data_IF_568271148992
#
_entry.id   IF_568271148992
#
_cell.length_a   1.000
_cell.length_b   1.000
_cell.length_c   1.000
_cell.angle_alpha   90.00
_cell.angle_beta   90.00
_cell.angle_gamma   90.00
#
_symmetry.space_group_name_H-M   'P 1'
#
loop_
_entity.id
_entity.type
_entity.pdbx_description
1 polymer ?
#
# COMPACT_ATOMS: atom_id res chain seq x y z
N UNK A 1 -6.12 2.48 24.57
CA UNK A 1 -7.05 3.55 23.41
C UNK A 1 -8.05 2.65 22.40
N UNK A 2 -9.14 2.63 22.82
CA UNK A 2 -10.23 1.66 22.27
C UNK A 2 -10.60 2.18 21.47
N UNK A 3 -11.12 1.41 20.05
CA UNK A 3 -11.54 1.65 18.66
C UNK A 3 -12.82 1.09 18.76
N UNK A 4 -14.04 1.58 18.98
CA UNK A 4 -15.23 1.06 18.95
C UNK A 4 -15.91 1.56 17.55
N UNK A 5 -15.90 0.18 17.14
CA UNK A 5 -17.13 -0.16 16.04
C UNK A 5 -18.27 -0.44 16.40
N UNK A 6 -19.07 0.56 16.16
CA UNK A 6 -20.61 -0.01 16.19
C UNK A 6 -21.30 -0.78 15.66
N UNK A 7 -21.63 -1.99 16.47
CA UNK A 7 -22.08 -3.52 15.44
C UNK A 7 -23.55 -3.05 14.86
N UNK A 8 -23.32 -2.95 13.00
CA UNK A 8 -24.48 -3.06 12.43
C UNK A 8 -24.42 -4.37 12.02
N UNK A 9 -25.50 -5.00 11.67
CA UNK A 9 -25.80 -6.63 12.00
C UNK A 9 -24.91 -6.77 10.79
N UNK A 10 -25.07 -6.68 9.40
CA UNK A 10 -24.42 -7.76 8.43
C UNK A 10 -23.47 -6.31 7.25
N UNK A 11 -21.91 -5.87 7.52
CA UNK A 11 -21.35 -5.54 7.13
C UNK A 11 -19.70 -6.18 7.56
N UNK A 12 -19.30 -7.41 6.85
CA UNK A 12 -18.26 -7.49 6.53
C UNK A 12 -17.40 -6.67 5.55
N UNK A 13 -16.40 -5.97 6.06
CA UNK A 13 -15.57 -5.07 6.10
C UNK A 13 -14.01 -6.26 5.96
N UNK A 14 -13.52 -6.12 5.12
CA UNK A 14 -12.22 -6.77 4.13
C UNK A 14 -11.34 -5.93 4.52
N UNK A 15 -10.36 -6.15 5.57
CA UNK A 15 -8.91 -5.49 6.49
C UNK A 15 -7.82 -5.18 5.14
N UNK A 16 -7.78 -3.46 5.75
CA UNK A 16 -6.07 -3.12 4.98
C UNK A 16 -6.38 -1.60 6.20
N UNK A 17 -5.14 -1.77 7.22
CA UNK A 17 -4.59 -0.45 7.40
C UNK A 17 -3.50 0.26 7.10
N UNK A 18 -3.28 0.73 6.73
CA UNK A 18 -2.17 1.75 6.47
C UNK A 18 -1.54 2.74 7.77
N UNK A 19 -0.50 2.72 8.17
CA UNK A 19 -0.24 4.01 9.37
C UNK A 19 1.40 3.73 8.70
N UNK A 20 1.56 5.46 8.01
CA UNK A 20 2.93 5.85 8.10
C UNK A 20 3.01 6.74 8.84
N UNK A 21 4.34 6.71 8.97
CA UNK A 21 4.84 8.12 9.81
C UNK A 21 6.82 7.99 9.27
N UNK A 22 7.12 9.39 9.10
CA UNK A 22 7.91 9.01 8.71
C UNK A 22 8.86 10.38 9.22
N UNK A 23 10.08 10.28 9.73
CA UNK A 23 10.82 11.60 10.13
C UNK A 23 12.62 10.69 10.14
N UNK A 24 13.54 11.48 9.95
CA UNK A 24 15.07 11.88 10.54
C UNK A 24 14.95 12.48 11.00
N UNK A 25 15.80 12.33 12.19
CA UNK A 25 15.87 13.73 12.74
C UNK A 25 17.53 14.05 13.02
N UNK A 26 17.96 15.08 12.93
CA UNK A 26 19.12 15.46 13.05
C UNK A 26 19.38 15.81 14.44
N UNK A 27 21.31 15.39 15.09
CA UNK A 27 21.39 15.94 16.04
C UNK A 27 22.21 17.02 16.55
N UNK A 28 21.35 18.17 17.30
CA UNK A 28 21.88 18.80 18.05
C UNK A 28 20.43 20.43 18.36
N UNK A 29 19.85 20.63 17.45
CA UNK A 29 18.47 21.59 17.37
C UNK A 29 17.44 20.94 18.30
N UNK A 30 17.22 21.75 20.01
CA UNK A 30 16.29 22.00 20.48
C UNK A 30 14.75 21.56 20.00
N UNK A 31 14.16 20.12 19.92
CA UNK A 31 12.80 20.30 19.40
C UNK A 31 11.51 21.15 20.39
N UNK A 32 11.35 22.27 20.55
CA UNK A 32 10.59 22.49 20.48
C UNK A 32 9.56 21.93 19.55
N UNK A 33 8.50 20.87 20.01
CA UNK A 33 7.83 20.05 19.57
C UNK A 33 6.82 20.90 18.94
N UNK A 34 6.66 21.75 18.03
CA UNK A 34 5.42 22.17 17.01
C UNK A 34 4.83 21.09 16.25
N UNK A 35 3.95 20.28 16.37
CA UNK A 35 3.49 19.19 16.13
C UNK A 35 2.35 20.20 14.60
N UNK A 36 3.28 21.24 14.06
CA UNK A 36 2.60 21.60 12.96
C UNK A 36 3.41 21.29 11.45
N UNK A 37 3.88 19.95 11.49
CA UNK A 37 3.90 19.26 10.12
C UNK A 37 2.97 17.82 10.27
N UNK A 38 1.77 18.37 9.56
CA UNK A 38 0.80 17.18 9.35
C UNK A 38 1.08 15.82 9.35
N UNK A 39 0.44 15.35 10.70
CA UNK A 39 0.24 14.17 11.02
C UNK A 39 -0.95 13.46 10.01
N UNK A 40 -1.29 13.20 9.17
CA UNK A 40 -2.09 12.97 8.16
C UNK A 40 -2.14 11.44 8.02
N UNK A 41 -3.45 10.73 9.42
CA UNK A 41 -3.22 9.30 8.83
C UNK A 41 -4.88 9.35 7.68
N UNK A 42 -4.05 8.18 7.10
CA UNK A 42 -5.71 7.76 6.23
C UNK A 42 -5.68 6.44 6.31
N UNK A 43 -6.96 6.00 5.99
CA UNK A 43 -7.79 4.72 6.28
C UNK A 43 -7.98 4.32 4.83
N UNK A 44 -7.97 3.32 4.16
CA UNK A 44 -8.73 2.81 2.94
C UNK A 44 -9.56 1.47 3.35
N UNK A 45 -10.38 1.57 2.77
CA UNK A 45 -11.29 0.03 2.49
C UNK A 45 -12.09 0.41 1.14
N UNK A 46 -12.39 -1.43 1.47
CA UNK A 46 -13.78 -1.66 0.32
C UNK A 46 -14.67 -2.23 0.99
N UNK A 47 -16.09 -1.29 -0.29
CA UNK A 47 -17.36 -2.42 0.23
C UNK A 47 -18.06 -3.34 -0.07
N UNK A 48 -19.11 -3.65 0.07
CA UNK A 48 -19.33 -5.12 -0.57
C UNK A 48 -19.61 -5.34 -2.12
N UNK A 49 -19.51 -3.72 -2.72
CA UNK A 49 -20.13 -3.30 -4.06
C UNK A 49 -18.50 -3.47 -5.13
N UNK A 50 -18.13 -3.77 -3.99
CA UNK A 50 -16.21 -3.11 -4.36
C UNK A 50 -15.86 -1.63 -5.11
N UNK A 51 -16.37 -0.54 -4.75
CA UNK A 51 -16.07 0.71 -4.13
C UNK A 51 -14.87 0.78 -3.53
N UNK A 52 -14.18 1.66 -3.47
CA UNK A 52 -12.93 1.98 -2.78
C UNK A 52 -13.38 3.55 -1.82
N UNK A 53 -12.80 3.03 -0.43
CA UNK A 53 -13.01 4.46 0.23
C UNK A 53 -12.05 4.87 1.00
N UNK A 54 -11.93 6.28 1.41
CA UNK A 54 -10.82 6.96 1.86
C UNK A 54 -11.35 7.72 3.34
N UNK A 55 -10.73 7.34 4.39
CA UNK A 55 -11.14 8.28 5.82
C UNK A 55 -9.42 8.90 6.02
N UNK A 56 -9.51 10.00 6.37
CA UNK A 56 -8.42 10.41 6.68
C UNK A 56 -8.91 11.58 8.02
N UNK A 57 -7.28 11.57 8.82
CA UNK A 57 -7.73 12.39 10.56
C UNK A 57 -7.78 13.97 10.09
N UNK A 58 -8.22 15.05 10.41
CA UNK A 58 -8.19 16.37 10.29
C UNK A 58 -8.40 16.47 11.74
N UNK A 59 -7.92 18.45 11.61
CA UNK A 59 -8.08 19.25 12.85
C UNK A 59 -9.79 19.16 13.21
N UNK A 60 -10.90 18.95 12.07
CA UNK A 60 -12.11 19.08 12.37
C UNK A 60 -12.48 17.11 12.84
N UNK A 61 -11.48 16.45 13.06
CA UNK A 61 -11.85 15.61 13.38
C UNK A 61 -11.55 14.14 11.67
N UNK A 62 -12.24 12.99 11.80
CA UNK A 62 -12.23 12.25 10.82
C UNK A 62 -13.03 12.64 10.07
N UNK A 63 -12.67 12.76 8.54
CA UNK A 63 -13.24 13.07 7.03
C UNK A 63 -13.13 11.53 6.56
N UNK A 64 -13.95 11.74 5.05
CA UNK A 64 -14.26 10.54 4.42
C UNK A 64 -15.04 10.82 2.81
N UNK A 65 -14.28 10.10 1.90
CA UNK A 65 -15.38 9.95 0.97
C UNK A 65 -15.46 8.86 0.12
N UNK A 66 -16.10 8.72 -0.84
CA UNK A 66 -15.79 7.47 -2.13
C UNK A 66 -14.91 7.98 -2.49
N UNK A 67 -13.52 6.78 -2.72
CA UNK A 67 -12.29 7.48 -4.02
C UNK A 67 -12.87 6.80 -5.16
N UNK A 68 -13.62 5.63 -5.06
CA UNK A 68 -13.97 5.01 -6.34
C UNK A 68 -15.38 4.40 -6.20
N UNK A 69 -15.88 4.30 -7.88
CA UNK A 69 -17.54 3.98 -7.81
C UNK A 69 -17.24 2.38 -7.72
N UNK A 70 -18.25 1.71 -7.49
CA UNK A 70 -18.67 0.27 -7.29
C UNK A 70 -18.27 -0.11 -8.91
N UNK A 71 -17.88 -1.56 -8.33
CA UNK A 71 -17.00 -2.41 -9.38
C UNK A 71 -15.02 -1.88 -9.62
N UNK A 72 -15.11 -1.19 -8.73
CA UNK A 72 -13.42 -0.58 -9.24
C UNK A 72 -12.06 -1.50 -8.63
N UNK A 73 -12.34 -1.86 -8.03
CA UNK A 73 -11.68 -3.57 -7.22
C UNK A 73 -12.57 -4.55 -7.87
N UNK A 74 -10.97 -5.65 -7.54
CA UNK A 74 -11.63 -7.09 -7.59
C UNK A 74 -12.33 -7.49 -5.96
N UNK A 75 -13.16 -8.53 -5.87
CA UNK A 75 -13.99 -8.79 -5.09
C UNK A 75 -12.76 -9.20 -3.97
N UNK A 76 -11.23 -10.06 -4.39
CA UNK A 76 -10.38 -10.33 -3.67
C UNK A 76 -9.73 -9.10 -3.29
N UNK A 77 -9.77 -7.72 -4.26
CA UNK A 77 -8.75 -6.79 -3.14
C UNK A 77 -8.21 -6.84 -2.00
N UNK A 78 -6.63 -6.60 -2.41
CA UNK A 78 -6.15 -6.43 -0.95
C UNK A 78 -5.55 -4.53 -1.45
N UNK A 79 -5.57 -4.02 -0.49
CA UNK A 79 -5.40 -2.44 -0.20
C UNK A 79 -3.73 -2.42 0.06
N UNK A 80 -2.84 -1.30 -0.13
CA UNK A 80 -1.52 -1.31 0.40
C UNK A 80 -1.63 0.33 0.04
N UNK A 81 -1.00 1.10 0.64
CA UNK A 81 -0.68 2.33 0.50
C UNK A 81 1.08 2.98 0.92
N UNK A 82 1.78 3.61 0.62
CA UNK A 82 2.90 4.28 1.07
C UNK A 82 3.16 5.71 0.70
N UNK A 83 3.95 6.40 1.66
CA UNK A 83 4.27 7.70 1.60
C UNK A 83 5.51 7.51 1.02
N UNK A 84 6.29 8.41 0.11
CA UNK A 84 7.28 8.46 -0.76
C UNK A 84 8.26 9.82 -0.18
N UNK A 85 7.34 10.50 -0.08
CA UNK A 85 7.63 12.09 -0.01
C UNK A 85 6.70 12.33 0.93
N UNK A 86 6.80 13.39 2.00
CA UNK A 86 6.13 14.23 2.60
C UNK A 86 4.56 14.57 1.99
N UNK A 87 3.61 14.60 1.97
CA UNK A 87 2.40 15.00 1.70
C UNK A 87 1.95 14.49 0.26
N UNK A 88 2.62 13.15 -0.34
CA UNK A 88 2.25 12.61 -1.36
C UNK A 88 1.79 11.02 -1.12
N UNK A 89 0.84 10.63 -1.04
CA UNK A 89 -0.08 8.95 -0.87
C UNK A 89 -0.05 8.66 -2.17
N UNK A 90 0.72 7.26 -2.32
CA UNK A 90 0.36 6.38 -3.65
C UNK A 90 -0.55 5.21 -2.53
N UNK A 91 -1.50 5.47 -3.14
CA UNK A 91 -2.39 4.06 -3.24
C UNK A 91 -2.67 2.87 -3.89
N UNK A 92 -2.44 1.57 -3.75
CA UNK A 92 -2.04 0.54 -4.51
C UNK A 92 -3.54 -0.46 -4.07
N UNK A 93 -4.02 -1.33 -5.26
CA UNK A 93 -4.88 -2.05 -5.34
C UNK A 93 -4.89 -2.91 -6.48
N UNK A 94 -6.10 -4.11 -6.20
CA UNK A 94 -6.23 -4.57 -6.91
C UNK A 94 -7.66 -4.87 -8.14
N UNK A 95 -7.41 -4.09 -9.10
CA UNK A 95 -8.70 -3.48 -10.21
C UNK A 95 -8.44 -4.62 -10.74
N UNK A 96 -10.21 -4.59 -11.90
CA UNK A 96 -10.14 -5.67 -12.81
C UNK A 96 -9.74 -5.91 -13.93
N UNK A 97 -9.80 -7.44 -13.80
CA UNK A 97 -9.07 -7.70 -14.69
C UNK A 97 -7.31 -8.72 -14.11
N UNK A 98 -7.75 -8.26 -12.87
CA UNK A 98 -6.88 -8.84 -11.93
C UNK A 98 -5.09 -8.17 -11.38
N UNK A 99 -5.23 -6.42 -12.05
CA UNK A 99 -4.14 -5.76 -12.37
C UNK A 99 -3.87 -4.92 -11.12
N UNK A 100 -2.63 -4.81 -10.71
CA UNK A 100 -2.35 -3.81 -9.58
C UNK A 100 -2.41 -2.19 -10.28
N UNK A 101 -3.35 -1.61 -9.38
CA UNK A 101 -3.74 -0.15 -10.20
C UNK A 101 -3.15 0.68 -9.18
N UNK A 102 -2.54 2.34 -9.48
CA UNK A 102 -2.38 3.13 -8.59
C UNK A 102 -3.73 4.04 -8.79
N UNK A 103 -3.51 4.71 -7.67
CA UNK A 103 -4.45 5.82 -7.17
C UNK A 103 -3.24 7.16 -6.50
N UNK A 104 -3.52 8.13 -6.40
CA UNK A 104 -2.11 8.76 -5.77
C UNK A 104 -2.61 10.25 -5.55
N UNK A 105 -2.23 10.76 -4.19
CA UNK A 105 -2.98 12.14 -3.75
C UNK A 105 -1.64 12.75 -3.52
N UNK A 106 -1.80 14.22 -4.16
CA UNK A 106 -0.65 15.56 -3.86
C UNK A 106 -0.66 16.82 -2.84
N UNK A 107 -0.54 16.88 -1.86
CA UNK A 107 -1.10 18.05 -1.15
C UNK A 107 -1.06 19.21 -1.97
N UNK A 108 -0.02 19.36 -3.05
CA UNK A 108 0.19 20.11 -3.97
C UNK A 108 -1.31 21.01 -4.63
N UNK A 109 -2.38 19.92 -4.76
CA UNK A 109 -4.15 19.79 -5.36
C UNK A 109 -4.83 19.29 -4.07
N UNK A 110 -5.05 19.76 -3.08
CA UNK A 110 -6.00 19.14 -2.18
C UNK A 110 -7.48 19.14 -2.35
N UNK A 111 -7.93 17.30 -1.84
CA UNK A 111 -9.19 17.48 -2.37
C UNK A 111 -9.27 16.09 -3.53
N UNK A 112 -7.86 16.61 -4.13
CA UNK A 112 -7.98 15.42 -5.60
C UNK A 112 -7.29 14.68 -6.08
N UNK A 113 -7.43 13.56 -6.22
CA UNK A 113 -6.85 11.98 -6.48
C UNK A 113 -6.86 12.18 -8.01
N UNK A 114 -5.72 11.32 -8.44
CA UNK A 114 -5.47 11.24 -9.81
C UNK A 114 -6.09 9.91 -10.41
N UNK A 115 -7.70 10.86 -11.06
CA UNK A 115 -8.38 9.91 -11.96
C UNK A 115 -8.61 9.94 -13.47
N UNK A 116 -8.47 8.75 -14.21
CA UNK A 116 -8.44 7.41 -13.51
C UNK A 116 -7.48 7.08 -13.06
N UNK A 117 -7.61 5.73 -12.28
CA UNK A 117 -6.50 5.08 -11.52
C UNK A 117 -5.52 4.66 -12.68
N UNK A 118 -4.38 4.37 -12.96
CA UNK A 118 -3.74 3.56 -13.46
C UNK A 118 -2.96 2.11 -13.28
N UNK A 119 -2.96 1.26 -14.27
CA UNK A 119 -2.29 0.36 -14.28
C UNK A 119 -0.57 0.43 -13.69
N UNK A 120 0.29 -0.42 -12.94
CA UNK A 120 1.15 0.32 -12.65
C UNK A 120 2.30 -1.25 -13.18
N UNK A 121 1.43 -2.33 -13.71
CA UNK A 121 1.72 -3.63 -14.25
C UNK A 121 0.99 -4.07 -15.12
N UNK A 122 1.50 -5.09 -16.08
CA UNK A 122 0.65 -5.27 -17.11
C UNK A 122 0.65 -7.31 -16.65
N UNK A 123 1.06 -7.86 -15.52
CA UNK A 123 1.14 -8.76 -14.91
C UNK A 123 0.13 -8.81 -14.02
N UNK A 124 -0.91 -10.52 -15.09
CA UNK A 124 -1.81 -10.68 -14.34
C UNK A 124 -1.39 -11.40 -12.42
N UNK A 125 -2.58 -10.46 -11.39
CA UNK A 125 -2.03 -10.89 -10.22
C UNK A 125 -3.46 -12.31 -9.60
N UNK A 126 -2.73 -13.25 -8.92
CA UNK A 126 -3.68 -13.79 -8.30
C UNK A 126 -4.20 -13.38 -6.92
N UNK A 127 -5.15 -13.91 -6.34
CA UNK A 127 -5.87 -13.91 -5.19
C UNK A 127 -4.63 -13.80 -4.33
N UNK A 128 -4.30 -13.09 -3.11
CA UNK A 128 -2.76 -12.75 -2.10
C UNK A 128 -2.39 -11.67 -1.77
N UNK A 129 -1.45 -11.53 -1.09
CA UNK A 129 -0.94 -10.24 -0.66
C UNK A 129 -0.19 -9.51 -1.61
N UNK A 130 -0.75 -8.09 -0.98
CA UNK A 130 -0.07 -7.09 -1.95
C UNK A 130 0.30 -6.05 -0.61
N UNK A 131 1.75 -5.48 -1.11
CA UNK A 131 2.70 -4.79 0.14
C UNK A 131 3.55 -3.92 -1.07
N UNK A 132 3.28 -2.89 -0.70
CA UNK A 132 4.08 -1.37 -0.81
C UNK A 132 5.39 -0.75 -0.10
N UNK A 133 6.25 -0.67 -0.63
CA UNK A 133 7.36 0.00 0.35
C UNK A 133 7.90 1.16 -0.89
N UNK A 134 8.55 2.09 0.25
CA UNK A 134 9.31 2.85 -0.41
C UNK A 134 10.43 3.57 0.42
N UNK A 135 11.44 2.54 -0.26
CA UNK A 135 12.73 2.77 0.63
C UNK A 135 13.71 4.38 0.42
N UNK A 136 13.05 5.06 -0.29
CA UNK A 136 13.84 6.65 -0.10
C UNK A 136 12.42 7.35 -1.19
N UNK A 137 12.75 8.79 -0.93
CA UNK A 137 12.16 10.24 -2.00
C UNK A 137 12.08 9.62 -3.09
N UNK A 138 12.94 8.75 -3.81
CA UNK A 138 13.52 8.53 -5.33
C UNK A 138 12.77 7.28 -5.69
N UNK A 139 12.69 5.63 -4.96
CA UNK A 139 12.37 4.46 -5.22
C UNK A 139 10.95 4.27 -4.64
N UNK A 140 9.79 3.71 -4.58
CA UNK A 140 9.12 2.71 -4.26
C UNK A 140 8.83 1.69 -5.29
N UNK A 141 7.98 0.43 -4.75
CA UNK A 141 7.91 -0.99 -5.56
C UNK A 141 6.60 -1.48 -4.67
N UNK A 142 6.37 -2.40 -5.45
CA UNK A 142 4.76 -2.87 -5.32
C UNK A 142 4.84 -4.15 -5.31
N UNK A 143 4.70 -5.16 -4.14
CA UNK A 143 4.85 -6.55 -4.23
C UNK A 143 3.83 -7.62 -4.39
N UNK A 144 3.27 -8.50 -5.31
CA UNK A 144 2.22 -9.29 -5.17
C UNK A 144 2.04 -10.79 -5.82
N UNK A 145 1.20 -11.17 -5.39
CA UNK A 145 1.63 -12.67 -6.49
C UNK A 145 0.89 -12.74 -7.81
N UNK A 146 1.57 -12.97 -8.46
CA UNK A 146 1.25 -13.55 -9.91
C UNK A 146 0.60 -14.62 -10.25
N UNK A 147 -0.39 -15.15 -10.90
CA UNK A 147 -0.93 -16.01 -11.51
C UNK A 147 -0.30 -17.44 -11.23
N UNK A 148 1.26 -17.62 -11.51
CA UNK A 148 1.97 -18.84 -11.20
C UNK A 148 2.11 -18.97 -9.56
N UNK A 149 1.55 -18.15 -8.48
CA UNK A 149 1.65 -18.14 -7.19
C UNK A 149 3.24 -17.74 -7.03
N UNK A 150 4.32 -17.01 -7.74
CA UNK A 150 5.07 -16.45 -7.65
C UNK A 150 4.90 -14.60 -7.39
N UNK A 151 5.63 -14.58 -6.41
CA UNK A 151 6.04 -12.99 -6.50
C UNK A 151 6.39 -12.65 -7.12
N UNK A 152 6.05 -11.38 -7.86
CA UNK A 152 6.16 -9.97 -8.81
C UNK A 152 6.43 -8.74 -7.79
N UNK A 153 7.13 -8.33 -8.34
CA UNK A 153 7.40 -6.69 -8.33
C UNK A 153 6.83 -5.70 -9.66
N UNK A 154 6.41 -4.56 -9.48
CA UNK A 154 6.55 -3.39 -9.91
C UNK A 154 6.99 -1.85 -9.17
N UNK A 155 8.17 -1.51 -9.56
CA UNK A 155 8.63 -0.44 -9.30
C UNK A 155 8.77 0.95 -9.88
N UNK A 156 8.87 1.71 -9.40
CA UNK A 156 8.73 3.29 -9.73
C UNK A 156 10.20 4.10 -9.07
N UNK A 157 10.86 4.50 -10.21
CA UNK A 157 12.07 5.04 -10.03
C UNK A 157 11.74 6.94 -10.19
N UNK A 158 12.68 7.74 -9.89
CA UNK A 158 12.38 9.54 -10.00
C UNK A 158 13.19 9.46 -11.29
N UNK A 159 14.21 8.61 -11.88
CA UNK A 159 14.98 9.12 -13.10
C UNK A 159 14.23 8.05 -13.93
N UNK A 160 13.49 7.00 -14.06
CA UNK A 160 12.39 6.33 -15.18
C UNK A 160 11.55 7.09 -15.51
N UNK A 161 10.71 8.00 -14.19
CA UNK A 161 9.63 8.05 -14.38
C UNK A 161 8.47 7.27 -15.26
N UNK A 162 8.66 6.14 -14.81
CA UNK A 162 7.46 5.26 -15.22
C UNK A 162 7.43 3.62 -14.83
N UNK A 163 6.86 2.53 -14.46
CA UNK A 163 6.06 1.86 -13.63
C UNK A 163 6.91 0.91 -14.21
N UNK A 164 8.11 -0.05 -14.27
CA UNK A 164 8.07 -1.01 -14.44
C UNK A 164 7.77 -2.16 -13.71
N UNK A 165 7.67 -3.92 -14.29
CA UNK A 165 7.39 -5.04 -13.46
C UNK A 165 7.63 -6.24 -14.46
N UNK A 166 8.06 -6.92 -13.48
CA UNK A 166 9.01 -8.36 -13.87
C UNK A 166 8.82 -8.83 -12.88
N UNK A 167 9.18 -10.26 -12.78
CA UNK A 167 9.12 -11.39 -11.96
C UNK A 167 10.44 -11.66 -11.21
N UNK A 168 10.16 -11.39 -9.67
CA UNK A 168 10.80 -11.76 -8.57
C UNK A 168 12.21 -12.29 -8.46
N UNK A 169 13.07 -12.47 -9.20
CA UNK A 169 13.91 -13.39 -9.18
C UNK A 169 14.77 -14.02 -7.96
N UNK A 170 14.60 -15.69 -8.12
CA UNK A 170 14.45 -16.51 -6.99
C UNK A 170 12.74 -16.18 -6.29
N UNK A 171 12.12 -16.14 -6.73
CA UNK A 171 10.86 -15.91 -6.43
C UNK A 171 10.70 -17.30 -5.06
N UNK A 172 10.42 -16.72 -4.12
CA UNK A 172 9.96 -18.26 -2.55
C UNK A 172 9.54 -18.89 -3.36
N UNK A 173 9.88 -20.16 -3.19
CA UNK A 173 9.12 -21.57 -3.57
C UNK A 173 8.44 -21.87 -2.18
N UNK A 174 8.76 -20.87 -0.93
CA UNK A 174 8.21 -21.14 0.34
C UNK A 174 7.01 -20.28 0.37
N UNK A 175 6.48 -19.55 -0.15
CA UNK A 175 5.12 -18.59 -0.20
C UNK A 175 3.90 -19.56 -0.20
N UNK A 176 3.13 -19.04 0.25
CA UNK A 176 1.76 -19.57 0.31
C UNK A 176 1.10 -18.97 -0.78
N UNK A 177 0.65 -19.71 -1.98
CA UNK A 177 -0.14 -18.80 -2.46
C UNK A 177 -1.48 -18.67 -2.23
N UNK A 178 -2.09 -17.46 -2.48
CA UNK A 178 -2.39 -16.32 -1.77
C UNK A 178 -2.45 -16.40 -0.27
N UNK A 179 -1.11 -16.18 0.24
CA UNK A 179 -1.43 -15.85 1.53
C UNK A 179 -1.05 -14.14 1.60
N UNK A 180 -0.95 -13.62 2.81
CA UNK A 180 -0.29 -12.11 3.55
C UNK A 180 1.21 -12.28 2.74
N UNK A 181 1.31 -10.97 3.03
CA UNK A 181 2.48 -10.36 1.99
C UNK A 181 2.56 -8.89 2.71
N UNK A 182 3.81 -8.90 3.37
CA UNK A 182 3.77 -7.65 3.99
C UNK A 182 5.36 -7.26 3.58
N UNK A 183 5.56 -5.69 3.22
CA UNK A 183 6.98 -5.32 3.06
C UNK A 183 7.18 -3.98 3.76
N UNK A 184 8.40 -4.20 4.02
CA UNK A 184 8.67 -2.75 5.18
C UNK A 184 10.24 -2.15 4.61
N UNK A 185 10.67 -0.82 4.77
CA UNK A 185 12.02 -0.04 4.79
C UNK A 185 12.08 0.62 5.96
N UNK A 186 13.28 -0.29 6.27
CA UNK A 186 13.84 0.34 7.74
C UNK A 186 15.20 1.47 7.36
N UNK A 187 15.84 1.81 6.50
CA UNK A 187 16.64 2.39 5.90
C UNK A 187 16.83 3.09 4.18
N UNK A 188 17.25 4.01 4.14
CA UNK A 188 17.55 4.52 2.38
C UNK A 188 18.35 2.86 2.02
N UNK A 189 17.93 2.45 0.93
CA UNK A 189 18.42 1.05 0.16
C UNK A 189 17.99 0.32 0.06
N UNK A 190 17.01 -0.52 1.72
CA UNK A 190 16.68 -1.17 2.00
C UNK A 190 15.58 -1.54 1.48
N UNK A 191 15.04 -2.86 1.34
CA UNK A 191 13.65 -3.47 0.99
C UNK A 191 13.36 -4.76 2.32
N UNK A 192 12.15 -5.33 2.66
CA UNK A 192 12.55 -6.61 3.30
C UNK A 192 10.98 -6.67 3.34
N UNK A 193 10.73 -7.93 3.14
CA UNK A 193 9.30 -8.37 2.85
C UNK A 193 9.14 -9.84 3.79
N UNK A 194 8.13 -10.36 3.87
CA UNK A 194 7.80 -11.76 4.42
C UNK A 194 6.35 -11.91 3.97
N UNK A 195 6.46 -13.33 3.42
CA UNK A 195 4.98 -14.01 3.24
C UNK A 195 5.00 -15.23 4.11
N UNK A 196 3.82 -15.54 4.11
CA UNK A 196 3.16 -16.33 4.77
C UNK A 196 3.73 -18.35 4.56
N UNK A 197 4.33 -19.08 5.05
CA UNK A 197 5.01 -20.40 4.35
C UNK A 197 4.15 -21.18 3.63
N UNK A 198 4.27 -21.79 3.24
CA UNK A 198 3.40 -22.79 2.84
C UNK A 198 3.36 -24.11 3.53
N UNK A 199 4.29 -24.09 4.77
CA UNK A 199 3.95 -25.32 5.72
C UNK A 199 2.84 -24.52 7.04
N UNK A 200 2.53 -23.26 6.26
CA UNK A 200 1.38 -22.55 7.29
C UNK A 200 1.74 -22.40 8.76
N UNK A 201 3.36 -22.65 9.23
CA UNK A 201 3.36 -22.58 10.81
C UNK A 201 4.84 -21.39 11.05
N UNK A 202 5.34 -21.19 9.54
CA UNK A 202 6.34 -20.05 9.77
C UNK A 202 5.96 -19.19 8.49
N UNK A 203 7.25 -17.89 8.29
CA UNK A 203 7.27 -16.94 7.65
C UNK A 203 8.22 -16.82 6.65
N UNK A 204 8.45 -16.69 5.49
CA UNK A 204 9.57 -16.58 4.61
C UNK A 204 9.76 -15.00 4.82
N UNK A 205 11.28 -14.80 4.79
CA UNK A 205 11.40 -13.81 4.58
C UNK A 205 12.68 -13.67 2.97
N UNK A 206 12.43 -12.04 2.26
CA UNK A 206 12.99 -12.23 1.44
C UNK A 206 13.45 -10.04 1.66
N UNK A 207 14.65 -10.28 0.99
CA UNK A 207 15.31 -8.93 0.92
C UNK A 207 15.80 -8.48 -0.49
N UNK A 208 15.89 -7.18 0.20
CA UNK A 208 17.21 -6.38 -1.12
C UNK A 208 17.58 -5.16 -0.86
N UNK A 209 18.81 -4.82 -0.96
CA UNK A 209 19.99 -3.93 -0.76
C UNK A 209 20.37 -3.62 -1.98
N UNK A 210 20.06 -1.97 -2.05
CA UNK A 210 20.70 -1.62 -3.23
C UNK A 210 22.10 -0.55 -2.87
#
# INVERSE_FOLDING_TARGET
MEIRFTPSPTRTARNGLSINSCGTCQPDQSCEHRFDRFSQMSVFWTRPDVSIWVAWLSTAGWQGKQLLGPGSASPSSRLTAVTRLELRINFFYVGNYKRVRRIYWKSENPGTWNEPSEPISNLPETLGGLGSVSMNSNHQEVFFFGTNSKIKHAYWTESANTWKSEALPGANDGCMPNGSLEVVSRRDGTMEGWCKATSNTALVDFYFYA
#
